data_IF_136074346705
#
_entry.id   IF_136074346705
#
_cell.length_a   1.000
_cell.length_b   1.000
_cell.length_c   1.000
_cell.angle_alpha   90.00
_cell.angle_beta   90.00
_cell.angle_gamma   90.00
#
_symmetry.space_group_name_H-M   'P 1'
#
loop_
_entity.id
_entity.type
_entity.pdbx_description
1 polymer ?
#
# COMPACT_ATOMS: atom_id res chain seq x y z
N UNK A 1 -25.37 10.91 -11.07
CA UNK A 1 -24.45 10.94 -12.28
C UNK A 1 -23.19 9.78 -11.74
N UNK A 2 -22.79 9.02 -12.91
CA UNK A 2 -21.41 8.35 -13.53
C UNK A 2 -20.58 8.58 -13.96
N UNK A 3 -19.30 8.74 -13.38
CA UNK A 3 -17.80 8.91 -13.52
C UNK A 3 -17.32 7.49 -14.29
N UNK A 4 -16.42 7.49 -15.84
CA UNK A 4 -15.84 6.42 -16.73
C UNK A 4 -14.70 7.56 -16.58
N UNK A 5 -13.58 6.21 -16.52
CA UNK A 5 -12.27 6.48 -16.45
C UNK A 5 -11.64 5.66 -17.49
N UNK A 6 -10.85 6.50 -18.76
CA UNK A 6 -10.47 5.32 -19.43
C UNK A 6 -9.14 5.50 -19.66
N UNK A 7 -8.15 4.15 -19.17
CA UNK A 7 -6.86 4.38 -20.20
C UNK A 7 -6.96 3.84 -21.06
N UNK A 8 -6.05 4.47 -22.20
CA UNK A 8 -5.91 4.08 -23.48
C UNK A 8 -4.44 4.10 -23.78
N UNK A 9 -3.91 3.04 -23.94
CA UNK A 9 -2.48 2.89 -24.47
C UNK A 9 -1.83 2.65 -26.15
N UNK A 10 -1.79 3.51 -26.25
CA UNK A 10 -0.84 3.90 -27.83
C UNK A 10 -2.35 4.64 -28.98
N UNK A 11 -3.21 4.45 -29.03
CA UNK A 11 -4.10 4.88 -29.87
C UNK A 11 -4.44 6.74 -29.26
N UNK A 12 -4.73 6.96 -30.00
CA UNK A 12 -4.53 8.93 -29.57
C UNK A 12 -6.54 9.09 -29.70
N UNK A 13 -6.96 8.40 -30.40
CA UNK A 13 -8.96 8.71 -29.50
C UNK A 13 -9.33 7.28 -29.96
N UNK A 14 -10.89 7.58 -29.06
CA UNK A 14 -11.61 6.08 -29.13
C UNK A 14 -12.81 6.44 -29.47
N UNK A 15 -13.81 5.68 -29.73
CA UNK A 15 -15.10 6.00 -29.79
C UNK A 15 -16.09 5.05 -28.53
N UNK A 16 -16.99 5.93 -27.79
CA UNK A 16 -17.70 5.55 -27.11
C UNK A 16 -19.25 5.02 -26.99
N UNK A 17 -19.85 4.29 -27.07
CA UNK A 17 -21.29 4.23 -26.98
C UNK A 17 -21.60 3.34 -25.49
N UNK A 18 -22.96 4.17 -25.30
CA UNK A 18 -23.80 3.34 -24.44
C UNK A 18 -24.66 2.21 -25.17
N UNK A 19 -24.34 0.83 -24.51
CA UNK A 19 -25.16 0.25 -24.97
C UNK A 19 -25.64 -0.93 -23.71
N UNK A 20 -27.39 -1.55 -24.21
CA UNK A 20 -27.64 -2.29 -23.28
C UNK A 20 -27.40 -3.48 -23.62
N UNK A 21 -26.97 -4.30 -22.08
CA UNK A 21 -26.60 -5.85 -22.48
C UNK A 21 -27.39 -6.91 -21.95
N UNK A 22 -27.68 -7.22 -23.68
CA UNK A 22 -29.24 -8.32 -23.44
C UNK A 22 -28.71 -9.56 -23.19
N UNK A 23 -27.12 -10.08 -23.71
CA UNK A 23 -26.81 -11.26 -23.16
C UNK A 23 -25.40 -11.39 -23.35
N UNK A 24 -24.85 -11.74 -22.47
CA UNK A 24 -23.28 -11.47 -22.53
C UNK A 24 -22.36 -13.02 -22.51
N UNK A 25 -23.09 -13.45 -23.44
CA UNK A 25 -22.56 -15.16 -23.49
C UNK A 25 -21.52 -14.81 -24.74
N UNK A 26 -19.69 -15.46 -24.72
CA UNK A 26 -19.41 -15.32 -25.48
C UNK A 26 -18.51 -16.74 -25.95
N UNK A 27 -19.18 -17.63 -25.55
CA UNK A 27 -19.50 -19.17 -26.26
C UNK A 27 -19.92 -19.07 -27.48
N UNK A 28 -19.29 -19.32 -28.64
CA UNK A 28 -19.76 -19.98 -29.51
C UNK A 28 -20.94 -20.65 -30.15
N UNK A 29 -21.27 -21.68 -29.09
CA UNK A 29 -22.22 -22.48 -29.56
C UNK A 29 -23.30 -22.25 -28.01
N UNK A 30 -23.36 -20.86 -27.19
CA UNK A 30 -24.45 -20.54 -27.31
C UNK A 30 -25.30 -19.10 -27.89
N UNK A 31 -26.24 -18.56 -27.15
CA UNK A 31 -26.89 -17.17 -28.54
C UNK A 31 -25.85 -15.99 -28.61
N UNK A 32 -24.37 -15.72 -28.23
CA UNK A 32 -23.85 -15.13 -27.89
C UNK A 32 -23.77 -14.07 -27.95
N UNK A 33 -22.88 -12.83 -28.03
CA UNK A 33 -22.83 -11.62 -27.32
C UNK A 33 -23.90 -10.68 -27.90
N UNK A 34 -25.19 -10.57 -27.29
CA UNK A 34 -26.24 -9.57 -27.63
C UNK A 34 -26.07 -8.30 -26.89
N UNK A 35 -25.92 -7.05 -27.49
CA UNK A 35 -25.72 -5.59 -27.33
C UNK A 35 -26.78 -4.88 -28.14
N UNK A 36 -27.61 -4.10 -27.85
CA UNK A 36 -28.43 -2.81 -28.36
C UNK A 36 -27.86 -1.42 -27.82
N UNK A 37 -27.66 -0.97 -28.70
CA UNK A 37 -27.09 0.63 -29.04
C UNK A 37 -28.18 1.51 -28.04
N UNK A 38 -27.85 2.42 -27.47
CA UNK A 38 -29.01 3.57 -26.61
C UNK A 38 -28.29 4.74 -27.52
N UNK A 39 -29.48 5.47 -28.14
CA UNK A 39 -28.97 6.88 -28.26
C UNK A 39 -28.63 8.04 -26.62
N UNK A 40 -27.54 7.97 -26.58
CA UNK A 40 -26.98 9.08 -25.40
C UNK A 40 -26.16 10.26 -25.40
N UNK A 41 -25.95 11.25 -24.75
CA UNK A 41 -24.93 12.30 -24.88
C UNK A 41 -23.37 11.79 -24.48
N UNK A 42 -22.99 10.39 -24.18
CA UNK A 42 -21.69 9.90 -24.16
C UNK A 42 -21.64 9.28 -25.32
N UNK A 43 -22.78 9.13 -26.44
CA UNK A 43 -21.75 8.78 -27.67
C UNK A 43 -21.19 9.66 -28.28
N UNK A 44 -19.78 9.14 -28.44
CA UNK A 44 -19.04 10.08 -29.33
C UNK A 44 -17.43 9.27 -29.37
N UNK A 45 -16.78 10.17 -30.22
CA UNK A 45 -15.49 10.51 -29.69
C UNK A 45 -14.54 11.18 -28.93
N UNK A 46 -13.32 10.73 -28.11
CA UNK A 46 -13.02 10.94 -26.62
C UNK A 46 -11.05 10.83 -27.42
N UNK A 47 -10.92 11.76 -26.13
CA UNK A 47 -9.37 11.85 -26.64
C UNK A 47 -8.70 10.26 -25.76
N UNK A 48 -7.94 9.87 -26.79
CA UNK A 48 -7.25 8.46 -26.45
C UNK A 48 -5.69 8.95 -25.47
N UNK A 49 -5.86 8.28 -23.89
CA UNK A 49 -4.29 9.11 -22.63
C UNK A 49 -4.22 7.61 -22.15
N UNK A 50 -2.95 7.30 -22.38
CA UNK A 50 -2.28 6.44 -21.24
C UNK A 50 -2.69 7.35 -19.92
N UNK A 51 -2.96 6.38 -18.82
CA UNK A 51 -2.87 6.19 -17.92
C UNK A 51 -3.06 5.46 -16.42
N UNK A 52 -2.13 5.57 -15.77
CA UNK A 52 -0.89 4.79 -15.05
C UNK A 52 -1.94 4.58 -13.71
N UNK A 53 -1.80 3.21 -13.47
CA UNK A 53 -2.55 2.37 -11.80
C UNK A 53 -1.10 2.89 -11.06
N UNK A 54 -1.04 3.62 -10.10
CA UNK A 54 0.04 3.80 -8.86
C UNK A 54 -0.85 2.87 -7.86
N UNK A 55 0.12 1.59 -8.04
CA UNK A 55 -0.07 0.56 -6.80
C UNK A 55 1.17 0.63 -5.78
N UNK A 56 0.60 0.08 -4.58
CA UNK A 56 1.17 0.07 -3.47
C UNK A 56 0.46 0.75 -2.68
N UNK A 57 0.66 0.17 -0.97
CA UNK A 57 0.03 0.20 0.04
C UNK A 57 0.93 1.73 0.94
N UNK A 58 1.04 2.38 1.64
CA UNK A 58 2.00 3.01 2.70
C UNK A 58 1.68 4.15 3.73
N UNK A 59 2.24 4.70 4.43
CA UNK A 59 1.63 5.74 5.28
C UNK A 59 2.44 7.03 5.10
N UNK A 60 2.05 8.04 5.09
CA UNK A 60 2.74 9.32 4.36
C UNK A 60 2.41 10.20 5.97
N UNK A 61 3.43 11.12 5.88
CA UNK A 61 3.39 11.99 6.93
C UNK A 61 3.35 13.64 6.19
N UNK A 62 3.06 14.60 6.57
CA UNK A 62 3.84 15.64 5.87
C UNK A 62 4.96 16.15 6.44
N UNK A 63 5.37 16.52 5.13
CA UNK A 63 6.87 17.66 5.97
C UNK A 63 6.74 17.97 6.83
N UNK A 64 7.73 17.90 8.23
CA UNK A 64 7.43 19.33 9.53
C UNK A 64 9.16 18.88 9.75
N UNK A 65 9.54 20.64 10.16
CA UNK A 65 10.56 20.75 10.54
C UNK A 65 11.50 19.84 11.64
N UNK A 66 10.97 18.67 12.63
CA UNK A 66 11.16 17.93 13.69
C UNK A 66 11.52 17.08 12.84
N UNK A 67 11.48 16.26 11.58
CA UNK A 67 12.01 15.35 11.03
C UNK A 67 13.40 15.76 10.27
N UNK A 68 13.67 17.24 10.42
CA UNK A 68 15.02 17.64 9.89
C UNK A 68 16.12 17.11 11.13
N UNK A 69 16.28 16.04 10.83
CA UNK A 69 17.26 15.66 12.46
C UNK A 69 18.64 15.79 11.67
N UNK A 70 19.09 15.87 12.96
CA UNK A 70 20.88 15.50 12.43
C UNK A 70 21.55 14.19 13.06
N UNK A 71 21.46 14.56 14.12
CA UNK A 71 21.17 12.96 14.57
C UNK A 71 19.94 11.86 15.01
N UNK A 72 19.80 10.77 14.87
CA UNK A 72 18.66 10.14 15.07
C UNK A 72 18.55 8.49 15.34
N UNK A 73 17.19 8.34 15.96
CA UNK A 73 17.17 7.02 16.24
C UNK A 73 15.48 6.03 15.40
N UNK A 74 16.14 4.96 14.55
CA UNK A 74 14.92 4.63 13.79
C UNK A 74 14.63 3.69 14.20
N UNK A 75 12.95 2.75 13.99
CA UNK A 75 13.23 1.68 14.76
C UNK A 75 11.59 1.29 14.79
N UNK A 76 11.89 -0.26 14.31
CA UNK A 76 10.39 -0.83 13.91
C UNK A 76 10.21 -2.25 13.66
N UNK A 77 9.08 -3.06 14.02
CA UNK A 77 9.01 -4.74 13.39
C UNK A 77 8.76 -4.50 12.62
N UNK A 78 9.02 -5.70 12.05
CA UNK A 78 8.42 -6.17 10.57
C UNK A 78 8.72 -7.66 10.41
N UNK A 79 7.35 -8.12 9.57
CA UNK A 79 7.33 -9.43 9.25
C UNK A 79 7.57 -9.25 7.77
N UNK A 80 8.50 -9.33 7.26
CA UNK A 80 8.62 -10.06 5.44
C UNK A 80 7.73 -11.04 5.17
N UNK A 81 6.88 -10.46 3.69
CA UNK A 81 6.73 -11.86 2.86
C UNK A 81 7.42 -11.83 1.24
N UNK A 82 7.87 -10.90 1.57
CA UNK A 82 8.73 -10.82 0.21
C UNK A 82 9.91 -10.46 0.30
N UNK A 83 11.03 -10.49 1.36
CA UNK A 83 12.12 -9.97 1.25
C UNK A 83 13.05 -9.73 0.72
N UNK A 84 13.44 -10.73 -0.32
CA UNK A 84 14.11 -11.06 -1.54
C UNK A 84 13.34 -11.03 -2.81
N UNK A 85 14.22 -10.22 -3.51
CA UNK A 85 13.66 -10.00 -5.28
C UNK A 85 13.60 -11.61 -5.83
N UNK A 86 12.52 -11.84 -6.27
CA UNK A 86 12.68 -13.33 -6.98
C UNK A 86 13.36 -12.63 -8.03
N UNK A 87 14.41 -13.80 -8.78
CA UNK A 87 15.02 -13.66 -10.12
C UNK A 87 13.74 -13.71 -11.33
N UNK A 88 12.74 -14.44 -11.02
CA UNK A 88 12.08 -15.06 -12.52
C UNK A 88 10.45 -14.32 -11.91
N UNK A 89 10.28 -13.91 -10.94
CA UNK A 89 8.63 -13.68 -10.46
C UNK A 89 8.17 -12.79 -10.30
N UNK A 90 8.87 -11.59 -9.51
CA UNK A 90 9.16 -10.86 -9.22
C UNK A 90 10.44 -9.55 -8.76
N UNK A 91 10.49 -8.71 -9.20
CA UNK A 91 11.83 -8.06 -9.35
C UNK A 91 11.39 -6.68 -8.83
N UNK A 92 11.38 -6.52 -7.00
CA UNK A 92 11.24 -5.34 -6.04
C UNK A 92 12.98 -4.61 -6.48
N UNK A 93 12.49 -3.52 -6.26
CA UNK A 93 14.09 -2.47 -6.02
C UNK A 93 14.14 -2.90 -3.86
N UNK A 94 15.07 -1.99 -3.50
CA UNK A 94 14.59 -1.97 -1.98
C UNK A 94 13.45 -1.62 -1.74
N UNK A 95 13.03 -1.83 -0.56
CA UNK A 95 11.96 -1.51 0.16
C UNK A 95 12.14 -0.74 0.99
N UNK A 96 11.38 0.42 1.60
CA UNK A 96 11.17 1.27 2.60
C UNK A 96 10.06 1.19 3.89
N UNK A 97 11.25 0.95 4.97
CA UNK A 97 10.26 0.76 6.38
C UNK A 97 10.07 2.29 6.95
N UNK A 98 11.16 2.80 7.31
CA UNK A 98 10.83 4.06 8.02
C UNK A 98 11.74 5.18 7.31
N UNK A 99 11.40 6.24 6.58
CA UNK A 99 11.98 7.01 5.52
C UNK A 99 11.40 8.30 5.66
N UNK A 100 12.45 9.13 5.62
CA UNK A 100 12.63 10.32 5.15
C UNK A 100 13.54 10.89 4.09
N UNK A 101 13.15 10.16 2.53
CA UNK A 101 14.35 10.21 1.83
C UNK A 101 13.67 10.71 0.35
N UNK A 102 14.42 11.17 -0.41
CA UNK A 102 14.32 11.75 -2.00
C UNK A 102 15.29 12.59 -2.49
N UNK A 103 15.95 11.30 -3.78
CA UNK A 103 16.47 11.99 -4.42
C UNK A 103 18.18 11.76 -3.91
N UNK A 104 18.64 10.75 -3.39
CA UNK A 104 19.65 11.05 -2.90
C UNK A 104 19.80 11.78 -1.60
N UNK A 105 18.93 12.40 -1.23
CA UNK A 105 18.92 13.44 0.39
C UNK A 105 17.92 12.54 1.51
N UNK A 106 18.41 12.92 2.45
CA UNK A 106 17.55 12.57 4.28
C UNK A 106 18.34 10.95 4.31
N UNK A 107 17.28 10.64 5.11
CA UNK A 107 17.40 9.24 6.08
C UNK A 107 16.95 8.23 6.23
N UNK A 108 16.63 6.50 6.24
CA UNK A 108 15.73 6.04 6.42
C UNK A 108 16.66 4.25 6.70
N UNK A 109 15.22 3.96 6.86
CA UNK A 109 15.74 2.27 7.08
C UNK A 109 14.68 1.93 6.04
N UNK A 110 15.79 0.45 5.51
CA UNK A 110 14.57 -0.38 4.18
C UNK A 110 15.65 -1.76 4.82
N UNK A 111 14.38 -2.18 3.70
CA UNK A 111 15.17 -3.48 3.13
C UNK A 111 15.88 -3.73 1.74
N UNK A 112 16.56 -3.96 1.64
CA UNK A 112 17.55 -4.08 -0.15
C UNK A 112 17.11 -5.50 -0.60
N UNK A 113 17.51 -5.47 -2.23
CA UNK A 113 17.42 -6.62 -2.65
C UNK A 113 17.74 -7.88 -2.63
N UNK A 114 18.49 -8.41 -1.68
CA UNK A 114 19.33 -9.45 -1.16
C UNK A 114 17.94 -10.01 0.16
N UNK A 115 17.07 -8.74 0.57
CA UNK A 115 16.73 -9.12 1.79
C UNK A 115 17.45 -8.74 3.40
N UNK A 116 18.32 -8.28 3.37
CA UNK A 116 18.73 -7.41 4.70
C UNK A 116 18.77 -6.32 4.67
N UNK A 117 18.66 -6.01 5.85
CA UNK A 117 18.91 -4.46 6.48
C UNK A 117 19.46 -3.70 6.14
N UNK A 118 19.17 -2.24 5.68
CA UNK A 118 19.72 -1.22 5.74
C UNK A 118 19.66 0.38 6.12
N UNK A 119 20.69 0.81 6.50
CA UNK A 119 20.21 2.43 6.93
C UNK A 119 21.12 3.46 5.55
N UNK A 120 20.28 4.48 5.24
CA UNK A 120 20.38 5.07 4.05
C UNK A 120 20.60 6.40 4.83
N UNK A 121 22.06 7.08 4.30
CA UNK A 121 22.06 8.59 4.41
C UNK A 121 22.52 8.97 3.36
N UNK A 122 21.91 9.97 2.67
CA UNK A 122 21.84 10.83 1.35
C UNK A 122 22.78 10.29 0.74
N UNK A 123 22.32 8.59 0.12
CA UNK A 123 22.85 7.79 -0.76
C UNK A 123 23.96 6.52 -0.57
N UNK A 124 24.91 7.26 0.90
CA UNK A 124 25.60 6.14 1.60
C UNK A 124 24.64 5.45 2.39
N UNK A 125 25.45 3.81 2.37
CA UNK A 125 24.62 2.98 3.08
C UNK A 125 25.17 1.88 4.17
N UNK A 126 24.76 1.52 4.98
CA UNK A 126 25.21 0.01 5.78
C UNK A 126 24.45 -1.02 5.68
N UNK A 127 24.45 -2.03 6.02
CA UNK A 127 23.97 -3.17 5.55
C UNK A 127 24.60 -4.27 6.95
N UNK A 128 23.43 -4.87 7.14
CA UNK A 128 23.60 -5.91 8.59
C UNK A 128 24.27 -7.50 7.36
N UNK A 129 24.09 -7.29 6.29
CA UNK A 129 24.62 -8.12 5.73
C UNK A 129 23.97 -10.03 6.10
N UNK A 130 23.11 -9.60 6.95
CA UNK A 130 22.19 -10.86 6.95
C UNK A 130 20.64 -10.77 6.30
N UNK A 131 19.70 -11.62 5.33
CA UNK A 131 18.38 -11.98 5.58
C UNK A 131 17.48 -11.69 6.66
N UNK A 132 16.55 -11.08 6.22
CA UNK A 132 15.54 -11.40 6.89
C UNK A 132 14.90 -12.59 6.80
N UNK A 133 14.38 -13.27 7.38
CA UNK A 133 13.60 -14.85 6.69
C UNK A 133 12.45 -14.43 6.70
N UNK A 134 11.56 -14.53 5.37
CA UNK A 134 10.13 -14.50 5.27
C UNK A 134 8.94 -14.48 6.80
N UNK A 135 8.31 -14.43 6.59
CA UNK A 135 7.13 -15.22 7.59
C UNK A 135 7.29 -15.26 8.81
N UNK A 136 8.75 -13.98 9.86
CA UNK A 136 8.46 -14.46 11.12
C UNK A 136 9.19 -12.57 11.36
N UNK A 137 9.14 -12.44 12.17
CA UNK A 137 8.69 -10.87 13.26
C UNK A 137 10.32 -10.57 13.15
N UNK A 138 10.99 -9.24 13.13
CA UNK A 138 11.99 -9.00 13.31
C UNK A 138 12.22 -7.48 13.55
N UNK A 139 12.71 -7.18 14.92
CA UNK A 139 13.35 -6.12 15.35
C UNK A 139 14.55 -5.45 14.32
N UNK A 140 14.12 -4.22 13.71
CA UNK A 140 15.06 -3.37 13.38
C UNK A 140 15.52 -2.22 13.91
N UNK A 141 16.80 -1.43 14.16
CA UNK A 141 16.72 0.11 14.27
C UNK A 141 18.17 0.18 14.18
N UNK A 142 17.94 1.45 13.88
CA UNK A 142 19.25 2.38 13.26
C UNK A 142 19.47 3.37 14.31
N UNK A 143 20.52 3.80 14.58
CA UNK A 143 20.85 5.09 15.01
C UNK A 143 22.09 5.45 14.58
N UNK A 144 22.05 7.01 14.45
CA UNK A 144 23.14 7.82 13.72
C UNK A 144 23.73 9.34 14.39
N UNK A 145 25.13 9.18 15.09
CA UNK A 145 25.40 10.48 15.57
C UNK A 145 25.88 11.49 14.89
N UNK A 146 25.59 12.49 14.33
CA UNK A 146 26.20 13.42 13.66
C UNK A 146 27.50 13.92 13.91
N UNK A 147 27.81 14.02 14.97
CA UNK A 147 28.96 14.47 16.32
C UNK A 147 30.24 13.70 15.29
N UNK A 148 30.22 12.26 15.77
CA UNK A 148 30.81 11.42 15.10
C UNK A 148 30.68 10.67 13.59
N UNK A 149 29.93 10.84 13.05
CA UNK A 149 29.33 10.73 12.06
C UNK A 149 29.28 8.66 12.10
N UNK A 150 28.83 8.69 13.26
CA UNK A 150 28.54 7.02 13.88
C UNK A 150 27.65 6.23 13.29
N UNK A 151 26.85 5.30 12.23
CA UNK A 151 26.03 5.04 12.53
C UNK A 151 26.34 3.34 12.33
N UNK A 152 24.65 3.27 13.70
CA UNK A 152 24.82 1.68 13.84
C UNK A 152 23.70 0.90 13.74
N UNK A 153 23.80 0.03 12.94
CA UNK A 153 22.04 -0.53 12.19
C UNK A 153 22.17 -2.09 13.07
N UNK A 154 20.94 -2.56 13.75
CA UNK A 154 20.98 -3.63 14.48
C UNK A 154 19.66 -4.54 13.62
N UNK A 155 19.78 -5.77 13.71
CA UNK A 155 18.81 -6.58 13.34
C UNK A 155 18.54 -7.97 14.19
N UNK A 156 16.87 -7.79 14.81
CA UNK A 156 17.15 -8.99 15.77
C UNK A 156 16.18 -10.18 15.38
N UNK A 157 16.39 -11.15 15.09
CA UNK A 157 14.95 -11.58 15.55
C UNK A 157 14.21 -12.37 15.89
N UNK A 158 12.95 -12.26 16.30
CA UNK A 158 12.33 -12.30 17.91
C UNK A 158 12.31 -13.91 17.91
N UNK A 159 12.34 -15.29 17.22
CA UNK A 159 13.07 -16.33 17.17
C UNK A 159 14.21 -16.76 16.85
N UNK A 160 15.20 -17.09 17.47
CA UNK A 160 16.45 -17.62 17.05
C UNK A 160 16.47 -19.12 17.12
N UNK A 161 16.70 -19.97 16.13
CA UNK A 161 17.35 -21.40 16.34
C UNK A 161 18.88 -21.56 16.69
N UNK A 162 18.56 -22.55 17.50
CA UNK A 162 20.23 -23.25 17.82
C UNK A 162 20.97 -23.22 16.87
N UNK A 163 20.97 -22.95 15.14
CA UNK A 163 21.89 -22.98 14.50
C UNK A 163 21.76 -21.86 13.55
N UNK A 164 20.78 -20.90 14.25
CA UNK A 164 21.31 -19.49 13.47
C UNK A 164 22.41 -18.91 13.65
N UNK A 165 22.97 -18.12 12.53
CA UNK A 165 23.88 -17.67 13.21
C UNK A 165 24.11 -16.49 13.76
N UNK A 166 24.76 -16.07 14.60
CA UNK A 166 24.55 -14.48 14.99
C UNK A 166 24.51 -13.46 14.70
N UNK A 167 23.40 -12.36 14.28
CA UNK A 167 23.51 -11.43 13.89
C UNK A 167 24.05 -10.22 14.44
N UNK A 168 25.69 -9.83 13.97
CA UNK A 168 26.26 -8.54 14.54
C UNK A 168 25.47 -7.22 14.28
N UNK A 169 25.60 -5.96 14.93
CA UNK A 169 25.42 -4.70 14.22
C UNK A 169 26.26 -4.62 13.29
N UNK A 170 25.77 -4.08 12.33
CA UNK A 170 26.42 -3.06 11.02
C UNK A 170 26.73 -1.68 12.05
N UNK A 171 28.28 -1.55 11.42
CA UNK A 171 28.61 -0.25 12.14
C UNK A 171 29.47 0.94 10.92
N UNK A 172 29.55 1.87 10.67
CA UNK A 172 30.15 2.51 9.91
C UNK A 172 29.74 4.11 10.03
N UNK A 173 30.60 5.27 8.83
CA UNK A 173 30.83 6.36 9.18
C UNK A 173 29.69 6.74 8.07
N UNK A 174 28.98 7.51 8.42
CA UNK A 174 28.32 8.20 7.16
C UNK A 174 27.91 9.78 7.36
N UNK A 175 27.37 10.53 6.04
CA UNK A 175 27.47 11.86 6.22
C UNK A 175 26.31 12.36 7.30
N UNK A 176 26.33 13.55 7.29
CA UNK A 176 24.96 14.47 8.01
C UNK A 176 24.31 14.09 7.19
N UNK A 177 22.46 13.70 6.97
CA UNK A 177 21.34 13.88 6.62
C UNK A 177 21.13 15.75 5.89
N UNK A 178 20.91 15.49 4.75
CA UNK A 178 20.76 16.71 3.93
C UNK A 178 19.14 16.73 3.97
N UNK A 179 18.76 17.75 4.10
CA UNK A 179 16.82 17.30 4.20
C UNK A 179 15.92 18.30 2.84
N UNK A 180 15.10 18.48 2.33
CA UNK A 180 14.06 18.69 1.39
C UNK A 180 13.03 18.74 2.25
N UNK A 181 11.67 18.95 1.61
CA UNK A 181 10.06 19.04 1.78
C UNK A 181 9.95 18.28 1.30
N UNK A 182 10.51 16.59 1.54
CA UNK A 182 10.00 15.48 1.32
C UNK A 182 9.29 14.76 2.52
N UNK A 183 7.71 14.08 2.11
CA UNK A 183 7.43 13.50 3.41
C UNK A 183 8.13 12.29 3.88
N UNK A 184 7.77 12.22 5.28
CA UNK A 184 8.04 11.06 5.71
C UNK A 184 6.73 10.32 5.67
N UNK A 185 7.75 8.72 4.86
CA UNK A 185 7.06 7.63 4.18
C UNK A 185 7.35 6.57 5.39
N UNK A 186 6.13 5.77 5.37
CA UNK A 186 6.36 4.63 6.97
C UNK A 186 5.87 3.11 5.11
N UNK A 187 6.56 2.14 5.38
CA UNK A 187 6.11 1.20 4.39
C UNK A 187 6.67 1.53 2.63
N UNK A 188 7.38 2.55 2.35
CA UNK A 188 7.86 3.17 1.27
C UNK A 188 9.01 3.85 1.69
N UNK A 189 8.91 4.73 -0.02
CA UNK A 189 10.01 5.91 -0.10
C UNK A 189 9.82 6.69 -0.78
N UNK A 190 9.87 7.69 -0.79
CA UNK A 190 9.77 9.05 -2.06
C UNK A 190 10.54 9.02 -3.34
N UNK A 191 10.32 8.26 -4.58
CA UNK A 191 10.84 8.03 -5.40
C UNK A 191 11.13 9.64 -6.33
N UNK A 192 11.41 9.05 -7.67
CA UNK A 192 11.65 10.63 -8.31
C UNK A 192 10.35 11.45 -8.86
N UNK A 193 10.52 12.37 -9.07
CA UNK A 193 9.28 12.86 -9.73
C UNK A 193 8.56 12.73 -11.05
N UNK A 194 7.75 11.64 -10.56
CA UNK A 194 6.85 11.94 -11.85
C UNK A 194 5.61 12.51 -12.75
N UNK A 195 5.57 13.44 -13.60
CA UNK A 195 4.60 14.45 -13.97
C UNK A 195 3.43 13.56 -14.11
N UNK A 196 2.84 12.15 -13.78
CA UNK A 196 1.74 11.64 -14.18
C UNK A 196 1.28 11.30 -12.64
N UNK A 197 1.56 11.61 -11.61
CA UNK A 197 1.44 11.24 -10.24
C UNK A 197 0.45 12.78 -9.54
N UNK A 198 -1.21 12.21 -10.23
CA UNK A 198 -1.75 12.52 -8.92
C UNK A 198 -1.94 12.10 -7.27
N UNK A 199 -1.27 11.98 -6.59
CA UNK A 199 -0.46 12.10 -5.28
C UNK A 199 -2.02 11.79 -3.84
N UNK A 200 -2.10 11.54 -3.37
CA UNK A 200 -2.82 11.21 -2.40
C UNK A 200 -2.83 13.12 -2.16
N UNK A 201 -4.15 13.33 -1.25
CA UNK A 201 -3.89 14.92 -1.09
C UNK A 201 -3.04 15.16 -0.05
N UNK A 202 -2.20 14.52 1.10
CA UNK A 202 -1.07 14.31 1.89
C UNK A 202 0.31 14.01 0.87
N UNK A 203 0.13 13.98 -0.21
CA UNK A 203 1.77 13.57 -0.82
C UNK A 203 1.72 14.37 -2.04
N UNK A 204 2.97 15.86 -2.01
CA UNK A 204 3.19 16.57 -2.67
C UNK A 204 3.09 16.92 -3.91
N UNK A 205 2.07 17.28 -4.69
CA UNK A 205 1.99 17.29 -5.98
C UNK A 205 3.62 17.00 -6.41
N UNK A 206 2.80 16.12 -7.90
CA UNK A 206 4.51 15.49 -8.55
C UNK A 206 5.28 14.20 -7.73
N UNK A 207 5.03 13.93 -6.17
CA UNK A 207 5.81 13.12 -5.68
C UNK A 207 5.41 11.37 -6.18
N UNK A 208 6.32 10.85 -5.98
CA UNK A 208 5.70 9.11 -6.43
C UNK A 208 6.33 8.36 -5.19
N UNK A 209 5.30 7.78 -4.60
CA UNK A 209 5.73 6.72 -3.43
C UNK A 209 6.85 5.61 -4.37
N UNK A 210 7.79 4.78 -4.01
CA UNK A 210 8.53 3.77 -4.71
C UNK A 210 8.60 3.08 -3.30
N UNK A 211 9.23 1.81 -3.84
CA UNK A 211 9.80 0.78 -2.78
C UNK A 211 8.57 0.57 -1.80
N UNK A 212 7.31 -0.24 -2.13
CA UNK A 212 6.60 -0.35 -1.19
C UNK A 212 6.93 -1.99 -0.36
N UNK A 213 7.10 -1.46 1.14
CA UNK A 213 7.36 -2.73 1.25
C UNK A 213 5.88 -3.67 1.87
N UNK A 214 6.68 -4.99 1.40
CA UNK A 214 5.84 -6.20 1.63
C UNK A 214 5.77 -7.00 2.55
N UNK A 215 4.79 -6.81 3.83
CA UNK A 215 5.02 -7.50 5.01
C UNK A 215 4.27 -6.49 5.73
N UNK A 216 3.65 -7.17 7.27
CA UNK A 216 3.79 -6.34 8.03
C UNK A 216 4.30 -5.49 8.97
N UNK A 217 4.22 -4.16 8.85
CA UNK A 217 4.79 -3.55 9.84
C UNK A 217 4.61 -2.90 11.37
N UNK A 218 5.41 -3.26 12.23
CA UNK A 218 4.55 -2.57 13.59
C UNK A 218 5.44 -1.49 14.35
N UNK A 219 5.01 -0.70 15.25
CA UNK A 219 5.68 0.52 16.18
C UNK A 219 6.57 0.96 15.65
N UNK A 220 6.53 1.57 14.58
CA UNK A 220 7.63 2.27 13.74
C UNK A 220 7.64 3.76 14.36
N UNK A 221 8.78 3.90 15.08
CA UNK A 221 9.13 5.28 15.74
C UNK A 221 10.87 6.02 15.03
N UNK A 222 10.31 7.53 15.45
CA UNK A 222 11.20 8.21 14.97
C UNK A 222 11.87 9.06 16.57
N UNK A 223 12.98 8.85 16.19
CA UNK A 223 13.69 9.69 18.06
C UNK A 223 14.64 10.69 17.41
N UNK A 224 15.07 12.11 18.15
CA UNK A 224 15.96 13.08 17.48
C UNK A 224 17.20 12.91 17.76
N UNK A 225 18.04 11.62 19.11
CA UNK A 225 19.26 11.42 19.03
C UNK A 225 19.59 10.04 18.93
N UNK A 226 20.94 9.91 18.84
CA UNK A 226 21.54 8.45 18.64
C UNK A 226 21.36 7.78 19.71
N UNK A 227 20.37 6.72 20.15
CA UNK A 227 20.06 5.88 21.15
C UNK A 227 21.28 4.81 21.59
N UNK A 228 21.65 4.89 22.38
CA UNK A 228 22.71 3.50 22.99
C UNK A 228 21.78 2.14 22.72
N UNK A 229 22.41 1.06 22.76
CA UNK A 229 21.70 -0.35 22.70
C UNK A 229 21.27 -0.51 24.13
N UNK A 230 21.08 -0.33 24.72
CA UNK A 230 20.14 -0.26 26.07
C UNK A 230 19.20 0.89 26.09
N UNK A 231 19.28 1.81 25.65
CA UNK A 231 18.44 2.66 24.76
C UNK A 231 17.07 2.36 24.28
N UNK A 232 17.65 1.64 23.24
CA UNK A 232 17.08 0.87 22.24
C UNK A 232 15.66 -0.33 23.07
N UNK A 233 16.43 -1.23 23.71
CA UNK A 233 15.94 -2.04 24.37
C UNK A 233 15.08 -1.67 25.45
N UNK A 234 15.42 -0.45 26.04
CA UNK A 234 14.08 0.13 26.63
C UNK A 234 13.11 0.65 26.33
N UNK A 235 13.25 1.22 24.86
CA UNK A 235 12.31 1.57 24.14
C UNK A 235 11.36 0.52 23.37
N UNK A 236 12.13 -0.56 22.88
CA UNK A 236 11.48 -1.54 22.70
C UNK A 236 10.78 -3.00 23.52
N UNK A 237 11.32 -2.26 24.89
CA UNK A 237 10.48 -3.19 25.93
C UNK A 237 9.03 -2.69 26.16
N UNK A 238 9.54 -1.24 26.12
CA UNK A 238 8.13 -0.14 26.25
C UNK A 238 6.64 -0.20 25.65
N UNK A 239 7.36 -0.54 24.47
CA UNK A 239 6.27 -0.90 23.39
C UNK A 239 5.59 -2.69 23.91
N UNK A 240 6.13 -3.10 24.31
CA UNK A 240 5.85 -4.33 25.13
C UNK A 240 5.04 -4.39 25.87
N UNK A 241 5.41 -3.39 27.02
CA UNK A 241 4.43 -3.40 28.41
C UNK A 241 3.37 -2.78 28.78
N UNK A 242 3.05 -2.07 27.42
CA UNK A 242 1.66 -1.55 27.03
C UNK A 242 0.72 -2.52 27.10
N UNK A 243 0.82 -3.77 27.06
CA UNK A 243 -0.26 -4.97 26.93
C UNK A 243 -1.38 -4.84 28.29
N UNK A 244 -0.70 -4.31 29.21
CA UNK A 244 -1.07 -4.45 30.80
C UNK A 244 -2.41 -3.11 31.60
N UNK A 245 -1.50 -2.04 31.27
CA UNK A 245 -1.78 -0.92 31.60
C UNK A 245 -2.08 0.17 30.52
N UNK A 246 -3.05 1.05 31.11
CA UNK A 246 -3.79 2.03 30.77
C UNK A 246 -2.73 3.14 30.03
N UNK A 247 -3.50 3.40 28.25
CA UNK A 247 -3.49 4.91 27.64
C UNK A 247 -1.68 5.39 27.97
N UNK A 248 -1.09 5.31 29.09
CA UNK A 248 -0.10 6.17 29.55
C UNK A 248 1.68 5.66 29.56
N UNK A 249 1.29 4.55 29.17
CA UNK A 249 2.95 3.84 29.77
C UNK A 249 3.89 3.53 27.95
N UNK A 250 3.84 4.67 27.30
CA UNK A 250 4.89 4.67 26.86
C UNK A 250 6.32 5.32 27.75
N UNK A 251 7.86 5.15 26.89
CA UNK A 251 9.07 5.37 27.38
C UNK A 251 8.57 6.43 28.43
N UNK A 252 9.16 6.41 30.09
CA UNK A 252 8.63 7.71 30.35
C UNK A 252 10.46 8.10 30.82
N UNK A 253 10.09 9.25 31.21
CA UNK A 253 11.47 10.02 31.70
C UNK A 253 12.20 10.59 30.46
N UNK A 254 13.26 10.28 30.61
CA UNK A 254 14.02 11.54 29.46
C UNK A 254 14.63 10.89 28.33
N UNK A 255 14.09 9.41 28.32
CA UNK A 255 13.89 8.68 26.64
C UNK A 255 12.48 9.52 25.98
N UNK A 256 11.73 9.41 27.18
CA UNK A 256 10.30 9.98 26.68
C UNK A 256 10.40 11.82 24.92
N UNK A 257 11.28 11.98 25.87
CA UNK A 257 11.99 13.39 25.33
C UNK A 257 12.59 13.53 23.92
N UNK A 258 12.61 12.01 23.43
CA UNK A 258 14.15 12.13 22.47
C UNK A 258 12.57 11.52 21.46
N UNK A 259 11.85 11.08 21.72
CA UNK A 259 10.82 10.81 20.36
C UNK A 259 10.17 12.02 19.69
N UNK A 260 10.42 11.90 18.46
CA UNK A 260 9.53 12.39 17.21
C UNK A 260 7.91 12.45 17.21
N UNK A 261 8.34 10.91 16.72
CA UNK A 261 6.82 10.20 16.48
C UNK A 261 6.76 8.84 16.26
N UNK A 262 6.17 8.15 17.04
CA UNK A 262 5.78 6.62 17.48
C UNK A 262 4.26 6.17 17.35
N UNK A 263 4.10 5.52 15.90
CA UNK A 263 3.09 5.22 15.14
C UNK A 263 2.28 4.18 16.17
N UNK A 264 1.07 4.42 16.62
CA UNK A 264 0.58 3.07 17.32
C UNK A 264 -0.75 2.64 16.36
N UNK A 265 -0.17 1.76 15.37
CA UNK A 265 -1.65 0.81 14.78
C UNK A 265 -2.67 0.13 15.18
N UNK A 266 -2.48 -0.24 16.40
CA UNK A 266 -3.52 -0.70 17.20
C UNK A 266 -4.96 0.30 17.21
N UNK A 267 -4.47 1.53 17.15
CA UNK A 267 -5.42 3.04 17.56
C UNK A 267 -5.98 3.33 16.60
N UNK A 268 -7.13 3.52 15.77
CA UNK A 268 -7.87 3.68 14.88
C UNK A 268 -7.61 2.45 13.81
N UNK A 269 -7.98 1.31 14.19
CA UNK A 269 -7.69 0.18 13.56
C UNK A 269 -8.73 0.27 12.14
N UNK A 270 -10.06 0.48 12.25
CA UNK A 270 -11.09 0.94 11.33
C UNK A 270 -10.87 2.46 10.35
N UNK A 271 -10.09 2.75 10.67
CA UNK A 271 -9.92 4.24 10.15
C UNK A 271 -8.24 3.93 8.90
N UNK A 272 -8.22 5.04 8.44
CA UNK A 272 -6.77 5.80 7.46
C UNK A 272 -6.09 6.28 7.94
N UNK A 273 -6.16 5.97 9.08
CA UNK A 273 -5.34 6.65 9.93
C UNK A 273 -4.00 5.94 10.70
N UNK A 274 -2.83 6.54 11.25
CA UNK A 274 -1.84 5.97 11.47
C UNK A 274 -1.71 6.54 12.94
N UNK A 275 -2.48 6.66 14.20
CA UNK A 275 -1.99 7.64 14.99
C UNK A 275 -0.83 7.70 15.48
N UNK A 276 -0.17 8.60 15.88
CA UNK A 276 1.26 8.67 16.25
C UNK A 276 1.30 9.36 17.78
N UNK A 277 1.54 8.70 18.51
CA UNK A 277 1.21 8.46 20.19
C UNK A 277 2.43 9.93 20.64
N UNK A 278 3.45 10.29 19.60
CA UNK A 278 4.50 11.07 20.04
C UNK A 278 3.82 12.21 20.41
N UNK A 279 4.80 13.19 21.45
CA UNK A 279 4.72 14.52 21.46
C UNK A 279 3.71 15.65 20.20
N UNK A 280 4.36 15.06 19.26
CA UNK A 280 3.48 16.31 17.98
C UNK A 280 2.61 16.16 17.58
N UNK A 281 2.03 14.53 17.78
CA UNK A 281 0.87 14.32 16.62
C UNK A 281 0.62 14.39 15.57
N UNK A 282 2.10 13.72 14.74
CA UNK A 282 2.40 13.39 13.74
C UNK A 282 1.63 12.01 13.02
N UNK A 283 0.06 12.01 12.70
CA UNK A 283 -0.62 11.02 12.26
C UNK A 283 -0.50 11.40 10.78
N UNK A 284 -0.01 9.46 10.33
CA UNK A 284 0.56 9.05 9.07
C UNK A 284 -1.16 8.70 8.22
N UNK A 285 -1.43 9.50 7.33
CA UNK A 285 -2.54 8.91 6.19
C UNK A 285 -1.75 7.89 5.60
N UNK A 286 -2.68 6.55 6.15
CA UNK A 286 -2.70 5.19 5.39
C UNK A 286 -3.15 5.27 3.51
N UNK A 287 -2.77 5.03 2.96
CA UNK A 287 -2.94 5.36 1.21
C UNK A 287 -2.65 3.71 1.12
N UNK A 288 -4.14 3.04 0.17
CA UNK A 288 -3.87 1.74 -0.62
C UNK A 288 -4.26 0.98 -0.04
N UNK A 289 -5.23 1.42 0.81
CA UNK A 289 -6.28 0.27 1.74
C UNK A 289 -5.43 -0.79 2.13
N UNK A 290 -4.07 -0.68 2.81
CA UNK A 290 -3.44 -2.06 3.45
C UNK A 290 -4.19 -2.92 4.43
N UNK A 291 -4.06 -4.04 4.59
CA UNK A 291 -4.90 -5.10 5.45
C UNK A 291 -4.65 -4.76 6.78
N UNK A 292 -5.46 -3.87 7.88
CA UNK A 292 -5.60 -3.55 9.56
C UNK A 292 -5.86 -4.85 10.32
N UNK A 293 -5.55 -4.73 11.61
CA UNK A 293 -6.03 -5.28 12.35
C UNK A 293 -5.66 -7.02 12.65
N UNK A 294 -4.22 -6.27 11.45
CA UNK A 294 -3.14 -7.71 11.86
C UNK A 294 -2.45 -7.96 13.20
N UNK A 295 -2.22 -9.58 13.41
CA UNK A 295 -1.35 -9.53 14.61
C UNK A 295 -0.39 -8.79 14.66
N UNK A 296 -0.03 -8.25 15.71
CA UNK A 296 1.75 -7.92 15.98
C UNK A 296 2.32 -9.05 16.57
N UNK A 297 4.20 -8.28 16.17
CA UNK A 297 5.23 -8.51 17.31
C UNK A 297 4.69 -9.20 18.58
N UNK A 298 3.54 -9.02 19.57
CA UNK A 298 3.15 -9.27 20.47
C UNK A 298 1.97 -9.73 20.76
N UNK A 299 1.75 -10.69 19.58
CA UNK A 299 0.12 -11.27 19.19
C UNK A 299 0.56 -12.63 20.87
N UNK A 300 -0.33 -12.81 21.67
CA UNK A 300 0.19 -13.93 22.47
C UNK A 300 -1.05 -15.20 22.02
N UNK A 301 -1.80 -15.29 21.07
CA UNK A 301 -2.09 -16.37 20.44
C UNK A 301 -3.29 -16.45 21.90
N UNK A 302 -3.85 -15.99 22.69
CA UNK A 302 -4.98 -15.96 23.32
C UNK A 302 -6.13 -15.51 22.51
N UNK A 303 -5.95 -14.27 22.31
CA UNK A 303 -7.45 -14.00 21.81
C UNK A 303 -7.32 -13.63 19.91
N UNK A 304 -8.49 -14.38 19.25
CA UNK A 304 -8.32 -14.00 18.32
C UNK A 304 -9.63 -12.99 17.39
N UNK A 305 -9.74 -12.15 18.51
CA UNK A 305 -10.51 -10.43 17.72
C UNK A 305 -9.88 -9.87 18.52
N UNK A 306 -9.34 -9.12 17.32
CA UNK A 306 -8.79 -7.76 17.62
C UNK A 306 -9.85 -6.62 18.54
N UNK A 307 -10.74 -6.81 18.55
CA UNK A 307 -11.89 -6.12 19.34
C UNK A 307 -11.27 -6.51 20.81
N UNK A 308 -11.23 -7.43 20.80
CA UNK A 308 -11.47 -7.74 22.67
C UNK A 308 -9.90 -7.71 23.20
N UNK A 309 -8.76 -7.20 21.72
CA UNK A 309 -7.40 -7.01 22.18
C UNK A 309 -5.92 -6.53 20.88
N UNK A 310 -6.51 -5.12 20.72
CA UNK A 310 -6.27 -4.47 20.21
C UNK A 310 -5.35 -3.66 19.93
N UNK A 311 -4.50 -4.32 21.41
CA UNK A 311 -2.80 -3.86 21.34
C UNK A 311 -2.02 -5.13 20.68
N UNK A 312 -2.72 -6.21 20.52
CA UNK A 312 -2.18 -7.38 19.81
C UNK A 312 -2.51 -7.77 18.52
N UNK A 313 -3.23 -6.51 18.11
CA UNK A 313 -3.45 -5.89 16.59
C UNK A 313 -2.90 -5.09 15.87
N UNK A 314 -1.59 -4.52 16.46
CA UNK A 314 -1.14 -3.50 15.81
C UNK A 314 0.04 -3.60 14.63
N UNK A 315 -0.22 -4.15 13.83
CA UNK A 315 0.36 -4.82 12.76
C UNK A 315 -0.51 -4.28 11.68
N UNK A 316 -0.03 -3.41 10.28
CA UNK A 316 -0.15 -3.20 9.30
C UNK A 316 0.58 -3.79 8.08
N UNK A 317 -0.69 -4.76 7.05
CA UNK A 317 -0.01 -5.36 6.42
C UNK A 317 -0.07 -4.55 4.84
N UNK A 318 1.22 -4.33 4.75
CA UNK A 318 1.48 -3.48 3.29
C UNK A 318 1.80 -4.17 2.47
N UNK A 319 1.53 -4.16 1.01
CA UNK A 319 1.67 -4.52 -0.10
C UNK A 319 2.13 -3.82 -1.64
N UNK A 320 2.80 -3.93 -2.05
CA UNK A 320 3.46 -3.34 -3.31
C UNK A 320 2.02 -3.32 -4.37
N UNK A 321 1.54 -4.18 -4.42
CA UNK A 321 0.20 -4.50 -5.31
C UNK A 321 -1.08 -3.56 -4.98
N UNK A 322 -1.27 -3.46 -3.45
CA UNK A 322 -2.42 -2.64 -3.51
C UNK A 322 -3.07 -1.70 -3.60
N UNK A 323 -4.06 -1.80 -4.17
CA UNK A 323 -4.73 -0.83 -5.00
C UNK A 323 -6.46 0.04 -4.24
N UNK A 324 -6.53 0.81 -3.98
CA UNK A 324 -7.75 1.27 -3.43
C UNK A 324 -8.47 2.14 -4.65
N UNK A 325 -7.80 3.22 -5.38
CA UNK A 325 -8.12 3.74 -6.84
C UNK A 325 -6.93 4.00 -7.65
N UNK A 326 -7.44 3.68 -8.46
CA UNK A 326 -6.23 4.01 -9.87
C UNK A 326 -5.85 5.55 -10.17
N UNK A 327 -6.52 6.08 -9.25
CA UNK A 327 -6.52 8.13 -9.17
C UNK A 327 -6.27 8.52 -10.69
N UNK A 328 -7.72 7.93 -11.65
CA UNK A 328 -7.32 8.37 -13.00
C UNK A 328 -7.89 9.78 -12.81
N UNK A 329 -7.90 10.50 -14.25
CA UNK A 329 -8.13 11.82 -14.86
C UNK A 329 -9.75 11.10 -15.23
N UNK A 330 -10.99 11.66 -14.99
CA UNK A 330 -12.31 11.62 -15.42
C UNK A 330 -12.13 11.37 -17.23
N UNK A 331 -12.68 10.44 -17.86
CA UNK A 331 -12.66 10.62 -19.31
C UNK A 331 -14.36 11.36 -20.10
N UNK A 332 -15.16 10.32 -18.95
CA UNK A 332 -16.92 11.08 -19.38
C UNK A 332 -17.63 10.93 -18.27
N UNK A 333 -18.06 11.97 -18.34
CA UNK A 333 -19.68 12.11 -16.80
C UNK A 333 -20.47 11.61 -17.68
N UNK A 334 -21.62 11.01 -17.58
CA UNK A 334 -23.34 10.69 -17.79
C UNK A 334 -24.06 10.80 -16.50
N UNK A 335 -25.12 11.52 -17.03
CA UNK A 335 -25.93 11.76 -16.00
C UNK A 335 -26.94 11.16 -16.28
N UNK A 336 -27.76 9.82 -15.62
CA UNK A 336 -28.79 8.95 -16.11
C UNK A 336 -29.59 9.71 -15.88
N UNK A 337 -31.13 9.40 -17.17
CA UNK A 337 -32.12 10.40 -17.18
C UNK A 337 -33.13 9.97 -16.57
N UNK A 338 -34.26 10.28 -16.37
CA UNK A 338 -35.06 10.04 -15.01
C UNK A 338 -36.06 9.18 -15.93
N UNK A 339 -36.48 8.45 -14.87
CA UNK A 339 -37.42 6.88 -16.09
C UNK A 339 -36.42 6.93 -16.73
N UNK A 340 -35.33 6.44 -16.47
CA UNK A 340 -34.52 5.66 -17.33
C UNK A 340 -34.73 3.83 -16.76
N UNK A 341 -34.54 3.17 -17.98
CA UNK A 341 -34.76 1.95 -17.61
C UNK A 341 -33.83 0.66 -16.86
N UNK A 342 -34.18 0.77 -15.61
CA UNK A 342 -33.64 -0.58 -15.01
C UNK A 342 -33.25 -1.77 -15.33
N UNK A 343 -32.17 -1.74 -15.44
CA UNK A 343 -31.21 -3.02 -16.66
C UNK A 343 -29.60 -3.06 -16.87
N UNK A 344 -29.01 -3.32 -17.11
CA UNK A 344 -27.26 -3.74 -17.00
C UNK A 344 -26.84 -3.16 -18.93
N UNK A 345 -26.31 -1.90 -18.06
CA UNK A 345 -25.37 -1.19 -19.18
C UNK A 345 -23.85 -1.57 -19.22
N UNK A 346 -23.45 -1.31 -20.55
CA UNK A 346 -22.08 -0.69 -20.72
C UNK A 346 -21.57 0.56 -21.58
N UNK A 347 -20.56 1.12 -21.31
CA UNK A 347 -19.84 1.90 -22.04
C UNK A 347 -19.22 0.80 -22.94
N UNK A 348 -19.30 0.62 -24.43
CA UNK A 348 -18.34 -0.09 -25.12
C UNK A 348 -17.50 0.63 -26.07
N UNK A 349 -16.32 0.67 -25.86
CA UNK A 349 -15.38 1.55 -26.15
C UNK A 349 -14.51 0.57 -27.73
N UNK A 350 -14.26 1.19 -28.56
CA UNK A 350 -13.81 0.79 -29.48
C UNK A 350 -13.22 2.37 -30.25
N UNK A 351 -11.82 0.99 -30.56
CA UNK A 351 -10.28 2.40 -31.71
C UNK A 351 -10.76 1.90 -32.91
N UNK A 352 -9.89 2.83 -33.90
CA UNK A 352 -9.84 2.69 -35.07
C UNK A 352 -9.12 0.91 -35.36
N UNK A 353 -8.49 0.83 -34.94
CA UNK A 353 -7.37 -0.20 -35.01
C UNK A 353 -8.32 -1.67 -34.66
N UNK A 354 -9.76 -1.40 -34.19
CA UNK A 354 -10.56 -2.73 -33.97
C UNK A 354 -10.11 -3.34 -32.29
N UNK A 355 -10.14 -2.68 -31.97
CA UNK A 355 -9.75 -2.90 -30.28
C UNK A 355 -11.26 -2.26 -29.66
N UNK A 356 -11.97 -3.34 -28.99
CA UNK A 356 -12.64 -3.02 -28.19
C UNK A 356 -12.94 -3.03 -26.50
N UNK A 357 -13.60 -3.15 -25.30
CA UNK A 357 -13.64 -2.72 -24.08
C UNK A 357 -15.03 -2.61 -23.79
N UNK A 358 -15.31 -2.88 -22.53
CA UNK A 358 -16.69 -2.57 -22.31
C UNK A 358 -16.50 -2.51 -20.50
N UNK A 359 -17.01 -1.21 -20.36
CA UNK A 359 -17.30 -1.27 -18.75
C UNK A 359 -18.64 -1.07 -18.59
N UNK A 360 -18.95 -1.79 -17.57
CA UNK A 360 -20.40 -2.86 -17.12
C UNK A 360 -20.63 -1.48 -15.89
N UNK A 361 -21.91 -1.24 -16.14
CA UNK A 361 -23.05 -0.56 -14.77
C UNK A 361 -24.52 -1.27 -14.59
N UNK A 362 -24.93 -0.80 -13.72
CA UNK A 362 -26.01 -1.32 -13.53
C UNK A 362 -27.36 0.00 -12.93
N UNK A 363 -28.39 0.20 -13.78
CA UNK A 363 -29.26 0.99 -13.42
C UNK A 363 -30.03 0.55 -12.26
N UNK A 364 -30.17 1.21 -11.47
CA UNK A 364 -31.72 0.23 -10.46
C UNK A 364 -32.95 1.14 -10.50
N UNK A 365 -33.49 0.83 -10.06
CA UNK A 365 -35.24 1.56 -9.54
C UNK A 365 -34.84 2.79 -8.57
N UNK A 366 -35.67 3.92 -9.14
CA UNK A 366 -35.74 4.65 -7.47
C UNK A 366 -36.39 3.91 -6.70
N UNK A 367 -36.70 5.07 -5.26
CA UNK A 367 -36.31 4.10 -3.94
C UNK A 367 -38.02 4.24 -4.29
N UNK A 368 -38.90 3.27 -4.10
CA UNK A 368 -39.99 3.00 -4.72
C UNK A 368 -40.75 3.10 -5.50
N UNK A 369 -40.41 3.01 -6.96
CA UNK A 369 -40.77 2.62 -8.08
C UNK A 369 -40.40 1.05 -8.26
N UNK A 370 -41.49 -0.07 -8.39
CA UNK A 370 -41.23 -1.21 -9.32
C UNK A 370 -41.41 -0.88 -10.55
N UNK A 371 -40.31 -1.39 -11.52
CA UNK A 371 -40.21 -1.46 -12.81
C UNK A 371 -40.20 -2.86 -13.57
N UNK A 372 -40.31 -3.68 -12.61
CA UNK A 372 -40.07 -5.16 -13.35
C UNK A 372 -40.75 -6.12 -11.88
N UNK A 373 -41.45 -7.24 -12.45
CA UNK A 373 -42.07 -8.29 -11.55
C UNK A 373 -40.56 -9.08 -10.87
N UNK A 374 -39.65 -9.38 -11.63
CA UNK A 374 -38.55 -9.92 -10.99
C UNK A 374 -37.47 -8.82 -10.95
N UNK A 375 -36.80 -9.27 -9.53
CA UNK A 375 -35.81 -8.57 -8.74
C UNK A 375 -34.75 -9.80 -9.61
N UNK A 376 -33.03 -8.18 -9.47
CA UNK A 376 -32.16 -9.55 -9.45
C UNK A 376 -30.87 -9.05 -9.27
N UNK A 377 -30.10 -10.06 -7.45
CA UNK A 377 -29.41 -9.38 -6.56
C UNK A 377 -28.13 -9.37 -7.69
N UNK A 378 -27.51 -8.27 -7.61
CA UNK A 378 -25.77 -8.61 -8.30
C UNK A 378 -24.80 -8.73 -7.47
N UNK A 379 -23.76 -9.57 -7.00
CA UNK A 379 -23.32 -8.99 -5.62
C UNK A 379 -21.93 -8.17 -6.50
N UNK A 380 -22.07 -7.38 -6.19
CA UNK A 380 -20.97 -6.10 -6.71
C UNK A 380 -20.25 -6.04 -5.62
N UNK A 381 -20.09 -6.16 -4.42
CA UNK A 381 -19.20 -6.45 -3.01
C UNK A 381 -18.22 -7.52 -3.74
N UNK A 382 -19.03 -8.82 -3.75
CA UNK A 382 -17.94 -9.89 -4.54
C UNK A 382 -17.16 -9.49 -5.47
N UNK A 383 -17.71 -8.74 -6.66
CA UNK A 383 -17.26 -8.43 -7.83
C UNK A 383 -15.73 -7.16 -7.52
N UNK A 384 -15.99 -6.42 -6.72
CA UNK A 384 -15.34 -5.56 -6.12
C UNK A 384 -13.76 -6.72 -5.92
N UNK A 385 -14.55 -7.32 -4.71
CA UNK A 385 -13.13 -8.27 -3.99
C UNK A 385 -12.09 -8.80 -4.48
N UNK A 386 -12.81 -9.62 -6.29
CA UNK A 386 -11.79 -10.22 -6.91
C UNK A 386 -11.31 -9.48 -8.34
N UNK A 387 -11.78 -8.10 -7.80
CA UNK A 387 -11.23 -6.86 -9.46
C UNK A 387 -10.41 -6.74 -9.74
N UNK A 388 -9.38 -7.05 -8.85
CA UNK A 388 -7.58 -7.28 -9.21
C UNK A 388 -7.09 -8.90 -9.06
N UNK A 389 -8.06 -9.66 -8.96
CA UNK A 389 -7.56 -11.11 -8.91
C UNK A 389 -6.88 -11.78 -9.80
N UNK A 390 -5.83 -12.39 -10.10
CA UNK A 390 -5.09 -12.94 -11.64
C UNK A 390 -4.84 -14.38 -10.14
N UNK A 391 -5.25 -15.49 -10.69
CA UNK A 391 -5.02 -17.00 -9.93
C UNK A 391 -4.13 -17.12 -10.52
N UNK A 392 -3.47 -16.90 -11.18
CA UNK A 392 -2.48 -17.61 -11.84
C UNK A 392 -1.70 -16.25 -13.02
N UNK A 393 -1.12 -14.83 -11.93
CA UNK A 393 -0.03 -14.01 -12.80
C UNK A 393 1.38 -14.59 -12.84
N UNK A 394 0.98 -13.85 -14.37
CA UNK A 394 2.34 -14.81 -15.01
C UNK A 394 2.78 -16.29 -15.03
N UNK A 395 1.94 -17.15 -14.58
CA UNK A 395 1.95 -18.63 -15.17
C UNK A 395 0.62 -18.98 -15.86
N UNK A 396 1.11 -18.43 -17.46
CA UNK A 396 0.61 -18.76 -18.49
C UNK A 396 -0.48 -20.31 -18.68
N UNK A 397 0.11 -21.16 -17.98
CA UNK A 397 -0.27 -22.43 -18.03
C UNK A 397 -1.52 -22.62 -16.89
N UNK A 398 -1.45 -22.04 -15.79
CA UNK A 398 -2.48 -21.63 -14.65
C UNK A 398 -3.42 -20.98 -15.31
N UNK A 399 -3.33 -19.78 -15.77
CA UNK A 399 -4.35 -19.02 -16.27
C UNK A 399 -5.08 -19.61 -17.72
N UNK A 400 -4.75 -20.45 -18.21
CA UNK A 400 -5.26 -21.21 -19.37
C UNK A 400 -6.54 -22.21 -18.75
N UNK A 401 -5.98 -22.95 -17.23
CA UNK A 401 -6.65 -24.12 -16.34
C UNK A 401 -7.41 -22.78 -15.85
N UNK A 402 -7.83 -21.71 -14.93
CA UNK A 402 -8.22 -21.05 -14.27
C UNK A 402 -9.82 -20.77 -15.34
N UNK A 403 -9.09 -19.53 -16.39
CA UNK A 403 -10.05 -18.94 -17.00
C UNK A 403 -10.16 -19.27 -18.58
N UNK A 404 -9.75 -19.96 -19.04
CA UNK A 404 -9.89 -20.58 -20.11
C UNK A 404 -9.82 -22.24 -20.26
N UNK A 405 -10.45 -23.21 -19.03
CA UNK A 405 -11.16 -24.38 -19.14
C UNK A 405 -12.30 -24.66 -19.74
N UNK A 406 -12.54 -25.24 -20.60
CA UNK A 406 -13.96 -25.24 -21.33
C UNK A 406 -15.41 -25.43 -20.48
N UNK A 407 -14.93 -25.82 -19.10
CA UNK A 407 -16.21 -25.62 -18.17
C UNK A 407 -16.65 -23.94 -18.35
N UNK A 408 -15.39 -23.13 -17.98
CA UNK A 408 -15.91 -21.78 -17.60
C UNK A 408 -16.44 -21.16 -19.11
N UNK A 409 -15.74 -21.57 -19.96
CA UNK A 409 -16.44 -20.82 -21.25
C UNK A 409 -17.82 -21.28 -21.94
N UNK A 410 -17.61 -22.75 -21.40
CA UNK A 410 -19.49 -23.00 -21.52
C UNK A 410 -20.51 -23.11 -20.46
N UNK A 411 -20.41 -22.42 -19.33
CA UNK A 411 -21.10 -21.35 -18.59
C UNK A 411 -21.51 -19.90 -19.25
#
# INVERSE_FOLDING_TARGET
KIKFYVNCDGPKQYDAKLVKMIHGDTNPRGPGLIEKPIKSSINGKYKGRKQVIHSGSYGVVEDKSQFHLKSFTLQCWVWPTAPKTHPKYWKHGAQGLVTKWHNNKGYGLFINEDGCAELWINGKKITTNAPLRDHAWHFLAASYDAKTGKATLYHEPQIVYALDPEIKPATGKLPAPRHDSSPVVLAGYTGSHSKAATAASSVPAGITISGQYNGKLDSPRICNRALSRAEIETMKLGAQRGMTERRNSGPTGALSKTIIAAWDFSDGINTIIGHDQGPYRFDAQIVGCPTRAMTGHNFSGHNFDWKHAPKEYGAIHFHDDDVDDARWDMDIEWEVPKGFESDSYCVKLTTKEGDEDYIPFFVVPHVGEEQAKIAVMIPTISYMAYANEHLANNAGGAELLVYRVPIMQQQ
#
